data_IF_491331301266
#
_entry.id   IF_491331301266
#
_cell.length_a   1.000
_cell.length_b   1.000
_cell.length_c   1.000
_cell.angle_alpha   90.00
_cell.angle_beta   90.00
_cell.angle_gamma   90.00
#
_symmetry.space_group_name_H-M   'P 1'
#
loop_
_entity.id
_entity.type
_entity.pdbx_description
1 polymer ?
#
# COMPACT_ATOMS: atom_id res chain seq x y z
N UNK A 1 27.42 23.80 3.48
CA UNK A 1 26.18 24.49 3.03
C UNK A 1 25.32 24.68 4.79
N UNK A 2 24.71 25.42 5.06
CA UNK A 2 23.99 25.89 6.44
C UNK A 2 22.59 25.43 5.73
N UNK A 3 21.96 24.57 6.08
CA UNK A 3 20.89 24.56 5.90
C UNK A 3 19.84 25.13 6.63
N UNK A 4 18.77 25.69 6.48
CA UNK A 4 18.02 26.80 7.34
C UNK A 4 16.73 26.03 7.44
N UNK A 5 15.68 26.67 8.54
CA UNK A 5 14.69 25.75 8.80
C UNK A 5 13.45 25.68 7.87
N UNK A 6 13.34 26.21 6.49
CA UNK A 6 13.07 26.12 5.05
C UNK A 6 13.29 24.69 4.58
N UNK A 7 14.93 24.40 4.59
CA UNK A 7 15.17 22.96 3.60
C UNK A 7 14.28 21.82 4.61
N UNK A 8 14.35 22.24 5.25
CA UNK A 8 13.76 21.05 6.74
C UNK A 8 12.64 20.90 6.07
N UNK A 9 11.87 22.11 6.31
CA UNK A 9 10.22 21.59 6.06
C UNK A 9 10.12 21.45 4.29
N UNK A 10 10.77 21.68 3.55
CA UNK A 10 10.78 21.43 2.26
C UNK A 10 10.94 19.63 2.04
N UNK A 11 12.23 19.22 2.58
CA UNK A 11 12.37 17.73 2.70
C UNK A 11 11.60 16.80 3.32
N UNK A 12 10.49 17.78 4.59
CA UNK A 12 9.41 16.70 5.11
C UNK A 12 7.90 16.64 4.31
N UNK A 13 7.81 17.90 3.51
CA UNK A 13 6.90 18.18 2.40
C UNK A 13 7.40 16.65 1.69
N UNK A 14 8.47 16.88 1.07
CA UNK A 14 8.81 15.66 -0.21
C UNK A 14 8.69 14.23 0.48
N UNK A 15 8.46 14.00 1.50
CA UNK A 15 8.34 12.85 2.34
C UNK A 15 6.56 12.50 2.30
N UNK A 16 6.48 13.53 2.84
CA UNK A 16 4.79 13.59 3.02
C UNK A 16 4.00 13.35 1.59
N UNK A 17 4.56 14.03 0.18
CA UNK A 17 4.19 13.82 -0.81
C UNK A 17 4.16 12.24 -1.37
N UNK A 18 5.44 11.65 -0.63
CA UNK A 18 5.68 10.50 -1.33
C UNK A 18 4.69 8.94 -0.39
N UNK A 19 4.11 9.31 1.05
CA UNK A 19 3.35 8.81 1.47
C UNK A 19 2.12 9.11 1.30
N UNK A 20 1.47 10.37 0.87
CA UNK A 20 0.52 10.69 0.13
C UNK A 20 0.03 9.88 -1.12
N UNK A 21 1.10 9.84 -1.65
CA UNK A 21 1.15 9.31 -3.23
C UNK A 21 0.88 7.09 -2.82
N UNK A 22 1.21 6.65 -1.94
CA UNK A 22 1.51 5.62 -2.11
C UNK A 22 -0.02 4.85 -1.71
N UNK A 23 -0.69 5.95 -0.09
CA UNK A 23 -1.91 6.12 -0.06
C UNK A 23 -2.87 5.77 -1.12
N UNK A 24 -2.73 7.35 -1.94
CA UNK A 24 -3.47 7.37 -3.18
C UNK A 24 -4.18 6.07 -4.10
N UNK A 25 -2.51 5.47 -4.35
CA UNK A 25 -2.38 4.35 -5.40
C UNK A 25 -2.82 2.75 -4.50
N UNK A 26 -2.85 3.16 -3.28
CA UNK A 26 -2.97 1.66 -2.38
C UNK A 26 -5.13 1.70 -2.61
N UNK A 27 -5.50 3.15 -2.68
CA UNK A 27 -6.69 3.88 -2.38
C UNK A 27 -7.62 2.82 -3.74
N UNK A 28 -6.74 3.54 -4.67
CA UNK A 28 -6.80 3.12 -6.40
C UNK A 28 -7.02 1.67 -6.34
N UNK A 29 -5.97 0.63 -6.30
CA UNK A 29 -6.03 -0.75 -6.14
C UNK A 29 -7.22 -1.00 -5.68
N UNK A 30 -7.42 -0.72 -4.37
CA UNK A 30 -8.89 -1.55 -3.75
C UNK A 30 -10.26 -1.07 -4.88
N UNK A 31 -10.44 -0.21 -5.26
CA UNK A 31 -11.25 0.26 -6.16
C UNK A 31 -11.64 -0.45 -7.31
N UNK A 32 -10.07 -0.63 -8.50
CA UNK A 32 -9.73 -1.45 -9.04
C UNK A 32 -10.51 -2.88 -8.67
N UNK A 33 -9.73 -3.59 -8.17
CA UNK A 33 -9.76 -4.79 -7.48
C UNK A 33 -11.38 -5.05 -7.64
N UNK A 34 -12.41 -4.40 -6.72
CA UNK A 34 -13.60 -4.24 -6.31
C UNK A 34 -14.18 -4.28 -7.45
N UNK A 35 -14.03 -3.03 -9.02
CA UNK A 35 -14.81 -3.07 -10.10
C UNK A 35 -14.52 -4.70 -10.65
N UNK A 36 -13.20 -4.81 -10.96
CA UNK A 36 -12.69 -5.96 -11.66
C UNK A 36 -13.52 -7.59 -10.94
N UNK A 37 -13.55 -7.79 -10.02
CA UNK A 37 -13.73 -8.71 -9.62
C UNK A 37 -15.38 -8.77 -9.50
N UNK A 38 -15.85 -7.96 -9.25
CA UNK A 38 -17.24 -7.72 -9.54
C UNK A 38 -18.35 -7.79 -10.86
N UNK A 39 -17.81 -7.29 -11.75
CA UNK A 39 -17.76 -7.82 -13.32
C UNK A 39 -17.34 -8.92 -13.51
N UNK A 40 -16.18 -9.61 -12.89
CA UNK A 40 -16.16 -11.01 -13.51
C UNK A 40 -17.85 -11.98 -12.49
N UNK A 41 -17.63 -11.73 -11.54
CA UNK A 41 -18.86 -12.60 -10.91
C UNK A 41 -20.25 -12.23 -11.49
N UNK A 42 -20.41 -11.23 -11.96
CA UNK A 42 -21.95 -11.00 -12.37
C UNK A 42 -22.05 -11.45 -14.14
N UNK A 43 -20.43 -11.08 -14.14
CA UNK A 43 -20.35 -11.97 -16.21
C UNK A 43 -20.53 -12.96 -15.85
N UNK A 44 -20.40 -14.06 -14.55
CA UNK A 44 -19.71 -15.81 -14.69
C UNK A 44 -21.49 -16.25 -14.36
N UNK A 45 -22.08 -15.38 -13.76
CA UNK A 45 -23.13 -15.88 -13.21
C UNK A 45 -24.45 -15.70 -14.13
N UNK A 46 -24.07 -14.76 -14.99
CA UNK A 46 -25.18 -14.27 -16.33
C UNK A 46 -25.12 -15.21 -17.13
N UNK A 47 -23.52 -16.05 -17.72
CA UNK A 47 -23.75 -16.60 -18.67
C UNK A 47 -22.93 -18.35 -17.93
N UNK A 48 -23.83 -18.64 -17.25
CA UNK A 48 -23.42 -19.70 -16.50
C UNK A 48 -21.78 -20.37 -16.61
N UNK A 49 -20.86 -19.72 -16.72
CA UNK A 49 -19.23 -20.20 -17.43
C UNK A 49 -18.63 -21.28 -15.94
N UNK A 50 -17.56 -22.02 -16.71
CA UNK A 50 -17.12 -22.90 -15.86
C UNK A 50 -16.51 -22.48 -14.65
N UNK A 51 -16.17 -23.11 -13.92
CA UNK A 51 -15.53 -23.26 -12.45
C UNK A 51 -14.25 -22.49 -12.84
N UNK A 52 -13.38 -22.43 -13.29
CA UNK A 52 -11.91 -21.96 -14.30
C UNK A 52 -12.43 -20.56 -13.93
N UNK A 53 -13.36 -19.81 -14.40
CA UNK A 53 -13.85 -18.25 -14.03
C UNK A 53 -13.18 -17.30 -12.34
N UNK A 54 -13.73 -18.31 -11.73
CA UNK A 54 -13.90 -18.52 -10.66
C UNK A 54 -12.13 -18.74 -9.87
N UNK A 55 -10.95 -19.53 -10.54
CA UNK A 55 -9.84 -19.71 -10.42
C UNK A 55 -9.15 -18.49 -10.79
N UNK A 56 -9.67 -17.31 -11.83
CA UNK A 56 -9.21 -16.36 -12.27
C UNK A 56 -9.32 -15.36 -12.06
N UNK A 57 -10.23 -14.74 -11.20
CA UNK A 57 -10.84 -14.10 -10.07
C UNK A 57 -10.22 -14.03 -8.86
N UNK A 58 -9.92 -15.66 -8.35
CA UNK A 58 -9.03 -15.89 -7.12
C UNK A 58 -7.80 -15.03 -7.42
N UNK A 59 -7.18 -15.63 -8.46
CA UNK A 59 -5.41 -14.95 -8.97
C UNK A 59 -5.94 -13.41 -8.88
N UNK A 60 -6.35 -13.00 -9.86
CA UNK A 60 -6.71 -11.69 -10.00
C UNK A 60 -6.75 -10.84 -8.60
N UNK A 61 -7.49 -11.02 -7.68
CA UNK A 61 -7.52 -10.83 -6.25
C UNK A 61 -6.13 -10.62 -5.51
N UNK A 62 -5.69 -12.40 -5.67
CA UNK A 62 -4.84 -12.10 -4.66
C UNK A 62 -3.45 -11.28 -5.32
N UNK A 63 -3.23 -11.02 -6.89
CA UNK A 63 -1.82 -10.09 -7.62
C UNK A 63 -2.87 -9.02 -6.73
N UNK A 64 -4.05 -8.57 -6.96
CA UNK A 64 -4.11 -6.67 -6.60
C UNK A 64 -3.59 -7.02 -4.87
N UNK A 65 -3.98 -7.75 -4.25
CA UNK A 65 -3.74 -7.97 -2.76
C UNK A 65 -2.27 -7.44 -2.51
N UNK A 66 -1.56 -8.38 -3.30
CA UNK A 66 0.32 -8.06 -3.33
C UNK A 66 0.37 -6.91 -3.70
N UNK A 67 0.24 -6.39 -4.56
CA UNK A 67 0.22 -4.82 -4.92
C UNK A 67 0.09 -3.87 -3.84
N UNK A 68 -1.06 -4.05 -3.22
CA UNK A 68 -1.72 -3.29 -1.90
C UNK A 68 -0.89 -3.14 -0.92
N UNK A 69 -0.40 -4.37 -0.67
CA UNK A 69 0.57 -4.92 0.50
C UNK A 69 1.55 -4.02 0.22
N UNK A 70 2.33 -3.56 -1.16
CA UNK A 70 3.42 -3.36 -1.41
C UNK A 70 3.23 -1.72 -1.56
N UNK A 71 2.52 -1.23 -1.62
CA UNK A 71 2.07 0.11 -1.46
C UNK A 71 1.94 0.32 -0.04
N UNK A 72 0.88 -0.24 0.83
CA UNK A 72 0.98 -0.06 2.25
C UNK A 72 2.18 -0.05 3.32
N UNK A 73 3.48 -1.08 2.40
CA UNK A 73 4.60 -1.30 3.15
C UNK A 73 5.47 -0.42 2.88
N UNK A 74 5.11 0.58 1.60
CA UNK A 74 6.32 1.69 1.26
C UNK A 74 5.91 2.89 2.08
N UNK A 75 3.95 3.15 1.90
CA UNK A 75 3.88 3.88 3.10
C UNK A 75 4.26 3.91 4.47
N UNK A 76 4.84 2.55 5.19
CA UNK A 76 4.90 2.64 6.70
C UNK A 76 6.55 2.94 6.42
N UNK A 77 7.48 2.76 5.31
CA UNK A 77 8.80 3.01 5.42
C UNK A 77 8.98 4.29 5.17
N UNK A 78 8.03 5.17 4.61
CA UNK A 78 7.96 6.48 4.60
C UNK A 78 7.51 7.32 5.86
N UNK A 79 6.81 6.75 6.94
CA UNK A 79 6.15 6.69 7.76
C UNK A 79 7.28 6.81 8.76
N UNK A 80 8.50 6.21 8.69
CA UNK A 80 9.39 5.74 9.87
C UNK A 80 10.22 6.61 9.39
N UNK A 81 10.61 6.60 7.89
CA UNK A 81 11.41 7.92 7.90
C UNK A 81 11.39 9.22 8.01
N UNK A 82 9.80 9.73 7.98
CA UNK A 82 9.25 11.01 8.48
C UNK A 82 9.84 10.96 9.96
N UNK A 83 9.39 10.53 10.71
CA UNK A 83 9.39 10.20 12.35
C UNK A 83 11.00 10.08 12.73
N UNK A 84 11.86 9.77 11.80
CA UNK A 84 13.49 9.55 12.31
C UNK A 84 13.83 10.75 12.03
N UNK A 85 13.69 12.01 10.80
CA UNK A 85 14.02 12.67 10.42
C UNK A 85 13.16 14.07 11.23
N UNK A 86 11.94 14.09 12.01
CA UNK A 86 11.97 14.42 13.00
C UNK A 86 12.61 14.69 14.39
N UNK A 87 13.43 13.48 14.42
CA UNK A 87 14.30 13.24 15.82
C UNK A 87 15.29 14.10 15.53
N UNK A 88 16.07 14.21 14.21
CA UNK A 88 17.32 15.24 13.82
C UNK A 88 16.90 16.63 13.98
N UNK A 89 16.07 17.16 14.04
CA UNK A 89 15.19 18.88 13.95
C UNK A 89 16.34 19.77 15.24
N UNK A 90 17.46 19.04 15.90
CA UNK A 90 18.14 20.02 16.27
C UNK A 90 19.33 19.99 16.03
N UNK A 91 20.14 18.43 15.27
CA UNK A 91 21.25 18.55 14.92
C UNK A 91 21.14 17.78 12.99
N UNK A 92 20.65 19.31 12.34
CA UNK A 92 20.57 19.32 10.85
C UNK A 92 21.63 18.84 9.66
N UNK A 93 22.91 18.99 10.43
CA UNK A 93 24.24 18.32 9.76
C UNK A 93 24.27 17.09 9.48
N UNK A 94 23.26 16.01 10.09
CA UNK A 94 23.26 14.70 9.85
C UNK A 94 22.42 14.01 8.84
N UNK A 95 21.57 15.35 8.28
CA UNK A 95 20.53 14.63 7.09
C UNK A 95 21.05 14.82 6.04
N UNK A 96 20.99 14.13 5.14
CA UNK A 96 20.96 14.02 3.64
C UNK A 96 20.09 14.37 2.74
N UNK A 97 19.81 15.95 2.78
CA UNK A 97 18.09 15.89 2.68
C UNK A 97 17.72 15.39 0.60
N UNK A 98 18.98 14.82 0.00
CA UNK A 98 18.71 14.47 -1.12
C UNK A 98 18.37 12.98 -1.24
N UNK A 99 18.78 12.31 -0.34
CA UNK A 99 18.39 11.13 -0.13
C UNK A 99 16.71 10.65 0.16
N UNK A 100 16.25 10.05 -0.72
CA UNK A 100 14.52 9.26 -0.50
C UNK A 100 14.58 8.07 -0.43
N UNK A 101 15.84 7.73 -0.01
CA UNK A 101 15.56 6.09 -0.06
C UNK A 101 14.85 5.66 1.97
N UNK A 102 13.83 4.97 1.90
CA UNK A 102 13.42 4.71 3.01
C UNK A 102 13.43 3.30 3.70
N UNK A 103 14.31 2.70 2.55
CA UNK A 103 14.42 1.00 2.68
C UNK A 103 15.42 1.17 3.97
N UNK A 104 16.02 1.68 4.76
CA UNK A 104 16.91 1.83 5.75
C UNK A 104 16.05 1.91 7.23
N UNK A 105 14.86 2.67 6.93
CA UNK A 105 13.54 2.49 8.04
C UNK A 105 12.79 1.45 8.00
N UNK A 106 13.14 0.42 8.23
CA UNK A 106 12.55 -0.98 8.40
C UNK A 106 12.11 -1.06 9.90
N UNK A 107 10.72 -1.46 10.24
CA UNK A 107 10.80 -1.90 11.87
C UNK A 107 9.90 -3.08 11.76
N UNK A 108 9.46 -3.66 12.72
CA UNK A 108 8.39 -4.94 12.63
C UNK A 108 7.17 -4.93 12.19
N UNK A 109 6.69 -3.69 12.12
CA UNK A 109 5.42 -3.01 11.17
C UNK A 109 5.70 -3.27 9.47
N UNK A 110 6.75 -3.02 9.20
CA UNK A 110 6.88 -2.99 7.69
C UNK A 110 6.94 -4.38 7.41
N UNK A 111 7.06 -5.92 8.36
CA UNK A 111 7.13 -6.64 7.72
C UNK A 111 6.40 -7.24 6.76
N UNK A 112 6.87 -7.92 5.62
CA UNK A 112 5.87 -8.46 4.55
C UNK A 112 4.66 -8.78 5.60
N UNK A 113 4.57 -9.74 6.09
CA UNK A 113 3.55 -10.35 7.11
C UNK A 113 2.13 -9.55 7.79
N UNK A 114 2.95 -8.44 8.68
CA UNK A 114 2.04 -7.74 9.41
C UNK A 114 2.01 -6.79 8.48
N UNK A 115 2.12 -6.24 7.63
CA UNK A 115 1.02 -5.99 6.20
C UNK A 115 0.43 -6.04 5.78
N UNK A 116 0.03 -7.58 5.62
CA UNK A 116 -0.56 -8.35 4.62
C UNK A 116 -1.98 -8.34 5.86
N UNK A 117 -1.46 -8.46 7.01
CA UNK A 117 -2.40 -8.76 8.55
C UNK A 117 -3.06 -7.19 8.91
N UNK A 118 -2.75 -6.47 7.55
CA UNK A 118 -3.34 -4.81 8.04
C UNK A 118 -4.57 -4.66 7.89
N UNK A 119 -5.44 -4.12 9.19
CA UNK A 119 -6.97 -3.93 9.50
C UNK A 119 -7.06 -3.52 8.14
N UNK A 120 -6.31 -2.35 7.50
CA UNK A 120 -6.80 -1.90 6.24
C UNK A 120 -6.62 -2.88 4.65
N UNK A 121 -6.58 -3.75 4.76
CA UNK A 121 -5.89 -4.92 3.48
C UNK A 121 -7.00 -6.09 3.83
N UNK A 122 -6.46 -6.62 5.15
CA UNK A 122 -7.24 -7.96 5.07
C UNK A 122 -8.71 -8.29 5.04
N UNK A 123 -9.57 -7.56 5.97
CA UNK A 123 -10.69 -7.38 5.95
C UNK A 123 -11.68 -7.46 4.20
N UNK A 124 -11.29 -6.53 3.63
CA UNK A 124 -11.49 -6.19 2.27
C UNK A 124 -11.46 -7.38 1.33
N UNK A 125 -10.21 -7.96 1.09
CA UNK A 125 -9.55 -9.36 0.02
C UNK A 125 -10.48 -10.61 0.83
N UNK A 126 -10.76 -10.04 2.23
CA UNK A 126 -10.93 -11.63 2.94
C UNK A 126 -12.65 -11.69 2.41
N UNK A 127 -13.47 -10.53 2.39
CA UNK A 127 -14.77 -10.44 1.84
C UNK A 127 -14.64 -10.79 0.26
N UNK A 128 -14.27 -10.22 -0.74
CA UNK A 128 -13.91 -10.40 -2.20
C UNK A 128 -13.58 -12.20 -1.89
N UNK A 129 -12.88 -12.61 -1.52
CA UNK A 129 -12.69 -13.98 -1.53
C UNK A 129 -13.83 -15.24 -1.34
N UNK A 130 -14.44 -14.27 0.06
CA UNK A 130 -15.83 -14.86 0.52
C UNK A 130 -17.05 -14.96 -0.26
N UNK A 131 -16.96 -14.20 -0.81
CA UNK A 131 -17.83 -13.58 -2.36
C UNK A 131 -17.91 -15.03 -2.95
N UNK A 132 -16.33 -14.35 -3.70
CA UNK A 132 -16.10 -15.60 -5.00
C UNK A 132 -16.36 -17.36 -4.46
N UNK A 133 -16.09 -17.55 -3.20
CA UNK A 133 -16.20 -19.09 -3.21
C UNK A 133 -17.65 -19.02 -2.43
N UNK A 134 -18.17 -17.99 -2.16
CA UNK A 134 -20.20 -18.47 -2.27
C UNK A 134 -20.68 -18.66 -3.81
N UNK A 135 -20.22 -18.24 -4.53
CA UNK A 135 -21.10 -17.91 -5.57
C UNK A 135 -20.48 -19.29 -6.36
N UNK A 136 -19.51 -19.61 -6.23
CA UNK A 136 -18.44 -21.18 -7.06
C UNK A 136 -19.20 -22.15 -6.68
#
# INVERSE_FOLDING_TARGET
>A
MNFDKEDFKAYLTMIENVISRMATNSFIVKGWTITMISAILVLAVSKNLNYKVYIIAIVADISFCFIDCFYLRTEKLYRNMYKSVLGFKNNLKQINFFDLNASEYKDKNTSPINVFLSCSIWPLYLVILASIVFIA
#
